data_IF_290156174294
#
_entry.id   IF_290156174294
#
_cell.length_a   1.000
_cell.length_b   1.000
_cell.length_c   1.000
_cell.angle_alpha   90.00
_cell.angle_beta   90.00
_cell.angle_gamma   90.00
#
_symmetry.space_group_name_H-M   'P 1'
#
loop_
_entity.id
_entity.type
_entity.pdbx_description
1 polymer ?
#
# COMPACT_ATOMS: atom_id res chain seq x y z
N UNK A 1 -21.13 -11.33 18.28
CA UNK A 1 -19.42 -10.81 18.94
C UNK A 1 -18.62 -11.26 17.39
N UNK A 2 -18.07 -10.81 17.03
CA UNK A 2 -17.36 -10.70 15.65
C UNK A 2 -16.01 -10.90 16.33
N UNK A 3 -15.09 -11.70 16.16
CA UNK A 3 -13.89 -11.92 16.35
C UNK A 3 -13.19 -10.94 14.93
N UNK A 4 -12.50 -10.42 16.16
CA UNK A 4 -11.39 -9.47 15.03
C UNK A 4 -10.43 -9.86 15.39
N UNK A 5 -9.91 -10.81 14.80
CA UNK A 5 -8.45 -11.42 15.01
C UNK A 5 -7.47 -10.77 13.67
N UNK A 6 -6.79 -9.97 14.70
CA UNK A 6 -5.72 -8.93 13.71
C UNK A 6 -4.98 -10.28 14.05
N UNK A 7 -4.87 -10.74 12.29
CA UNK A 7 -3.53 -11.80 12.14
C UNK A 7 -2.38 -11.04 11.95
N UNK A 8 -1.43 -10.94 12.95
CA UNK A 8 -0.14 -10.28 12.65
C UNK A 8 0.86 -11.35 11.94
N UNK A 9 1.17 -11.27 10.80
CA UNK A 9 1.89 -11.74 9.86
C UNK A 9 3.51 -11.39 9.88
N UNK A 10 4.07 -11.95 10.88
CA UNK A 10 5.46 -11.65 11.32
C UNK A 10 6.50 -11.64 9.34
N UNK A 11 6.04 -10.66 8.66
CA UNK A 11 7.30 -10.81 7.88
C UNK A 11 7.34 -9.27 7.34
N UNK A 12 8.79 -9.23 6.59
CA UNK A 12 8.97 -7.80 6.45
C UNK A 12 8.67 -7.04 5.36
N UNK A 13 8.27 -5.96 4.95
CA UNK A 13 8.27 -5.27 3.97
C UNK A 13 9.44 -5.04 3.16
N UNK A 14 9.46 -5.95 1.63
CA UNK A 14 10.68 -6.39 0.78
C UNK A 14 10.34 -5.48 -0.54
N UNK A 15 11.69 -5.00 -0.92
CA UNK A 15 11.77 -3.87 -1.85
C UNK A 15 12.65 -4.72 -3.05
N UNK A 16 11.94 -4.64 -4.23
CA UNK A 16 13.29 -5.61 -5.55
C UNK A 16 13.38 -4.38 -6.10
N UNK A 17 14.44 -4.13 -6.60
CA UNK A 17 14.82 -3.02 -7.62
C UNK A 17 15.73 -4.23 -8.69
N UNK A 18 14.75 -3.88 -10.02
CA UNK A 18 14.81 -4.12 -11.38
C UNK A 18 15.24 -3.40 -12.60
N UNK A 19 15.75 -3.37 -13.52
CA UNK A 19 16.64 -2.29 -14.30
C UNK A 19 15.39 -1.62 -15.29
N UNK A 20 14.34 -2.13 -15.11
CA UNK A 20 13.19 -1.50 -15.71
C UNK A 20 11.57 -1.09 -14.35
N UNK A 21 11.93 -1.40 -13.29
CA UNK A 21 10.97 -1.26 -12.03
C UNK A 21 11.68 -1.53 -10.86
N UNK A 22 10.70 -1.24 -9.80
CA UNK A 22 11.05 -0.85 -8.71
C UNK A 22 9.44 -1.95 -7.83
N UNK A 23 9.23 -3.23 -6.90
CA UNK A 23 8.69 -3.87 -6.50
C UNK A 23 8.56 -3.45 -4.99
N UNK A 24 7.44 -2.62 -4.42
CA UNK A 24 7.47 -2.66 -3.26
C UNK A 24 6.48 -4.05 -2.34
N UNK A 25 6.90 -4.98 -1.71
CA UNK A 25 5.90 -6.10 -1.87
C UNK A 25 5.49 -5.74 -0.04
N UNK A 26 4.57 -5.67 0.55
CA UNK A 26 3.90 -5.76 2.14
C UNK A 26 3.41 -6.97 2.07
N UNK A 27 3.89 -7.63 3.42
CA UNK A 27 2.64 -8.92 3.76
C UNK A 27 1.54 -8.66 4.08
N UNK A 28 0.32 -9.33 4.20
CA UNK A 28 -0.86 -9.01 4.35
C UNK A 28 -1.78 -8.89 3.33
N UNK A 29 -3.09 -8.74 3.42
CA UNK A 29 -3.95 -7.93 2.22
C UNK A 29 -4.23 -6.79 2.34
N UNK A 30 -5.26 -6.24 1.45
CA UNK A 30 -5.97 -4.88 1.74
C UNK A 30 -7.47 -5.06 3.18
N UNK A 31 -7.05 -3.94 3.68
CA UNK A 31 -8.39 -3.98 5.17
C UNK A 31 -9.92 -4.17 4.59
N UNK A 32 -10.81 -4.95 5.17
CA UNK A 32 -11.62 -4.18 5.35
C UNK A 32 -12.68 -4.31 4.06
N UNK A 33 -12.32 -5.22 2.95
CA UNK A 33 -12.68 -5.65 1.56
C UNK A 33 -12.01 -4.21 0.65
N UNK A 34 -11.30 -3.41 1.22
CA UNK A 34 -10.49 -2.66 0.19
C UNK A 34 -9.68 -3.20 -0.99
N UNK A 35 -10.72 -2.40 -2.00
CA UNK A 35 -10.45 -3.33 -3.40
C UNK A 35 -8.95 -2.17 -3.70
N UNK A 36 -8.09 -2.58 -4.96
CA UNK A 36 -7.22 -1.82 -5.81
C UNK A 36 -7.53 -0.94 -6.32
N UNK A 37 -8.74 -0.60 -6.93
CA UNK A 37 -9.61 0.20 -7.70
C UNK A 37 -10.19 1.55 -6.63
N UNK A 38 -10.12 1.35 -5.20
CA UNK A 38 -10.69 1.66 -4.09
C UNK A 38 -9.46 2.75 -3.52
N UNK A 39 -8.47 2.17 -3.43
CA UNK A 39 -7.71 2.55 -3.03
C UNK A 39 -6.73 3.85 -3.73
N UNK A 40 -6.69 3.54 -5.39
CA UNK A 40 -6.28 4.30 -6.54
C UNK A 40 -7.22 5.43 -6.56
N UNK A 41 -8.34 5.58 -6.40
CA UNK A 41 -9.71 6.32 -5.76
C UNK A 41 -9.37 7.41 -4.33
N UNK A 42 -8.60 7.13 -3.50
CA UNK A 42 -8.37 7.49 -2.15
C UNK A 42 -8.73 7.17 -1.47
N UNK A 43 -9.61 6.19 -1.33
CA UNK A 43 -10.63 5.53 0.08
C UNK A 43 -9.52 4.87 0.67
N UNK A 44 -9.07 5.09 2.32
CA UNK A 44 -8.36 4.68 2.74
C UNK A 44 -8.82 3.96 3.85
N UNK A 45 -8.22 2.80 4.76
CA UNK A 45 -9.18 2.20 6.11
C UNK A 45 -7.75 1.85 6.83
N UNK A 46 -7.53 2.29 8.17
CA UNK A 46 -6.15 1.91 8.54
C UNK A 46 -6.83 0.55 9.31
N UNK A 47 -5.34 -0.26 9.41
CA UNK A 47 -5.47 -1.55 9.59
C UNK A 47 -5.37 -1.03 11.57
N UNK A 48 -4.70 -0.20 12.31
CA UNK A 48 -4.29 -0.09 13.54
C UNK A 48 -4.61 1.78 13.50
N UNK A 49 -5.50 1.90 14.17
CA UNK A 49 -6.05 3.06 14.43
C UNK A 49 -5.14 3.56 15.46
N UNK A 50 -4.18 3.36 16.37
CA UNK A 50 -3.47 4.09 17.33
C UNK A 50 -1.81 4.65 16.18
N UNK A 51 -1.67 3.47 15.60
CA UNK A 51 -0.48 4.01 14.86
C UNK A 51 -0.25 5.07 13.94
N UNK A 52 -2.02 5.32 13.47
CA UNK A 52 -2.60 6.18 12.35
C UNK A 52 -2.78 7.29 13.15
N UNK A 53 -3.15 7.56 14.36
CA UNK A 53 -3.16 8.38 15.21
C UNK A 53 -1.70 9.20 15.46
N UNK A 54 -0.62 8.54 15.77
CA UNK A 54 0.35 8.90 16.22
C UNK A 54 1.59 9.28 14.91
N UNK A 55 1.35 8.72 13.60
CA UNK A 55 1.77 8.94 12.76
C UNK A 55 2.26 10.16 12.33
N UNK A 56 1.08 11.60 12.30
CA UNK A 56 1.40 13.10 11.98
C UNK A 56 2.32 13.40 13.00
N UNK A 57 2.68 12.85 13.93
CA UNK A 57 3.29 13.76 15.11
C UNK A 57 4.61 13.08 15.22
N UNK A 58 4.81 11.68 14.76
CA UNK A 58 5.91 10.73 14.90
C UNK A 58 6.89 10.72 13.32
N UNK A 59 6.17 10.97 12.35
CA UNK A 59 6.93 11.03 11.09
C UNK A 59 7.32 12.33 10.58
N UNK A 60 8.24 12.51 10.21
CA UNK A 60 8.58 13.73 9.96
C UNK A 60 8.29 13.67 8.11
N UNK A 61 6.39 13.44 7.82
CA UNK A 61 5.58 13.41 6.51
C UNK A 61 4.16 14.19 6.95
N UNK A 62 3.84 15.08 5.95
CA UNK A 62 2.84 15.97 5.98
C UNK A 62 1.86 15.08 4.86
N UNK A 63 0.72 14.66 5.11
CA UNK A 63 -0.59 14.41 4.22
C UNK A 63 -0.75 12.80 4.68
N UNK A 64 -0.82 12.51 5.83
CA UNK A 64 -1.23 11.48 5.89
C UNK A 64 -2.44 11.12 5.17
N UNK A 65 -2.41 9.73 4.76
CA UNK A 65 -3.82 8.85 3.69
C UNK A 65 -4.02 9.56 2.66
N UNK A 66 -2.69 10.22 2.07
CA UNK A 66 -3.15 10.97 0.75
C UNK A 66 -1.65 10.59 -0.23
N UNK A 67 -1.10 9.67 0.16
CA UNK A 67 0.29 8.92 -0.39
C UNK A 67 -0.27 8.06 -1.80
N UNK A 68 -1.19 7.63 -2.10
CA UNK A 68 -1.14 6.67 -3.01
C UNK A 68 -1.47 7.95 -4.08
N UNK A 69 -3.08 8.85 -4.09
CA UNK A 69 -3.22 9.86 -4.52
C UNK A 69 -1.72 10.40 -4.94
N UNK A 70 -0.96 10.88 -4.17
CA UNK A 70 0.08 11.83 -4.38
C UNK A 70 1.20 11.11 -5.32
N UNK A 71 1.34 9.73 -5.26
CA UNK A 71 2.22 9.01 -5.77
C UNK A 71 1.80 8.78 -7.27
N UNK A 72 0.58 8.46 -7.14
CA UNK A 72 -0.47 8.71 -8.62
C UNK A 72 -0.30 9.59 -9.61
N UNK A 73 -0.36 10.87 -8.74
CA UNK A 73 -0.30 12.06 -9.25
C UNK A 73 1.00 12.49 -10.02
N UNK A 74 2.16 11.95 -9.06
CA UNK A 74 3.66 12.00 -10.03
C UNK A 74 3.93 11.70 -10.58
N UNK A 75 3.23 9.97 -10.75
CA UNK A 75 3.72 8.85 -11.39
C UNK A 75 2.84 8.03 -12.03
N UNK A 76 1.77 7.90 -13.08
CA UNK A 76 0.82 7.28 -12.74
C UNK A 76 0.40 6.22 -13.33
N UNK A 77 1.72 5.67 -13.94
CA UNK A 77 1.93 4.42 -13.95
C UNK A 77 2.39 3.48 -13.07
N UNK A 78 2.29 3.82 -11.80
CA UNK A 78 2.25 2.76 -10.83
C UNK A 78 1.23 1.35 -10.38
N UNK A 79 1.18 0.40 -10.35
CA UNK A 79 0.24 -0.65 -10.73
C UNK A 79 0.20 -1.53 -9.29
N UNK A 80 -1.45 -1.84 -9.03
CA UNK A 80 -0.94 -2.43 -7.61
C UNK A 80 -1.38 -4.06 -7.97
N UNK A 81 -1.60 -4.73 -6.70
CA UNK A 81 -1.99 -6.14 -6.93
C UNK A 81 -2.06 -6.58 -5.26
N UNK A 82 -2.99 -6.88 -5.11
CA UNK A 82 -3.37 -7.45 -3.65
C UNK A 82 -3.90 -9.04 -3.84
N UNK A 83 -3.13 -9.99 -3.46
CA UNK A 83 -2.86 -11.55 -3.63
C UNK A 83 -3.90 -11.48 -1.83
N UNK A 84 -4.77 -12.36 -2.51
CA UNK A 84 -5.45 -12.39 -0.98
C UNK A 84 -5.42 -14.30 -1.19
N UNK A 85 -4.85 -14.62 -1.70
CA UNK A 85 -4.34 -16.25 -1.42
C UNK A 85 -2.85 -16.09 -0.82
N UNK A 86 -1.94 -15.56 -0.98
CA UNK A 86 -0.64 -15.10 -0.86
C UNK A 86 -0.84 -14.42 0.26
N UNK A 87 -2.11 -13.98 0.63
CA UNK A 87 -1.29 -12.84 1.77
C UNK A 87 -0.09 -11.78 1.47
N UNK A 88 -0.13 -11.15 0.22
CA UNK A 88 0.24 -9.59 0.09
C UNK A 88 0.07 -8.74 -1.07
N UNK A 89 0.33 -7.31 -0.68
CA UNK A 89 -0.02 -6.29 -1.28
C UNK A 89 1.30 -5.56 -2.06
N UNK A 90 1.25 -5.46 -3.53
CA UNK A 90 2.27 -5.36 -4.07
C UNK A 90 1.68 -4.04 -5.07
N UNK A 91 3.24 -3.05 -4.69
CA UNK A 91 2.66 -1.84 -5.65
C UNK A 91 4.16 -1.65 -6.56
N UNK A 92 4.43 -2.03 -7.64
CA UNK A 92 4.70 -1.87 -9.06
C UNK A 92 4.78 -0.42 -9.61
N UNK A 93 6.53 -0.42 -9.51
CA UNK A 93 6.78 1.22 -10.04
C UNK A 93 8.00 1.28 -11.62
N UNK A 94 6.93 1.12 -12.65
CA UNK A 94 8.31 1.26 -13.86
C UNK A 94 9.00 2.47 -13.56
N UNK A 95 10.47 2.18 -14.26
CA UNK A 95 11.53 3.58 -13.88
C UNK A 95 11.15 4.19 -15.66
N UNK A 96 11.23 3.34 -16.44
CA UNK A 96 10.62 4.17 -17.79
C UNK A 96 9.23 4.55 -17.73
N UNK A 97 8.26 5.44 -18.63
CA UNK A 97 7.07 5.73 -19.16
C UNK A 97 6.69 4.46 -20.12
N UNK A 98 6.00 3.48 -19.90
CA UNK A 98 5.59 2.36 -20.72
C UNK A 98 5.25 3.35 -22.53
N UNK A 99 5.84 2.71 -23.14
CA UNK A 99 5.53 3.16 -24.59
C UNK A 99 3.81 2.71 -24.75
N UNK A 100 3.26 4.07 -25.06
CA UNK A 100 1.63 3.70 -24.98
C UNK A 100 1.15 2.99 -26.30
#
# INVERSE_FOLDING_TARGET
MKSRTSRFIKDSIKVFIFDDRIEIRSPGKLPNSLTVEQIRHGLRRSRNVLLASFAPELLNYRGIGSGVLRALKSWPFISWFNDTNGEEVAATIPLTRPST
#
